data_IF_378007966013
#
_entry.id   IF_378007966013
#
_cell.length_a   1.000
_cell.length_b   1.000
_cell.length_c   1.000
_cell.angle_alpha   90.00
_cell.angle_beta   90.00
_cell.angle_gamma   90.00
#
_symmetry.space_group_name_H-M   'P 1'
#
loop_
_entity.id
_entity.type
_entity.pdbx_description
1 polymer ?
#
# COMPACT_ATOMS: atom_id res chain seq x y z
N UNK A 1 0.57 27.18 -9.25
CA UNK A 1 2.10 26.37 -8.63
C UNK A 1 1.70 24.70 -7.97
N UNK A 2 1.94 24.33 -9.07
CA UNK A 2 1.64 22.33 -8.58
C UNK A 2 2.86 21.93 -8.77
N UNK A 3 3.33 21.63 -6.81
CA UNK A 3 4.61 21.09 -6.96
C UNK A 3 3.90 19.39 -6.90
N UNK A 4 4.64 18.40 -7.25
CA UNK A 4 5.42 18.18 -7.55
C UNK A 4 5.75 16.60 -7.86
N UNK A 5 5.98 15.42 -8.66
CA UNK A 5 6.32 14.16 -8.86
C UNK A 5 5.93 13.36 -7.23
N UNK A 6 4.42 13.53 -7.94
CA UNK A 6 3.64 12.44 -6.41
C UNK A 6 4.54 10.70 -6.81
N UNK A 7 4.30 10.56 -5.37
CA UNK A 7 4.43 9.13 -5.59
C UNK A 7 3.62 8.42 -5.99
N UNK A 8 3.30 7.84 -6.96
CA UNK A 8 1.82 7.75 -7.45
C UNK A 8 1.57 6.25 -6.46
N UNK A 9 0.19 6.58 -6.10
CA UNK A 9 -0.53 5.22 -5.52
C UNK A 9 -0.75 4.43 -6.28
N UNK A 10 -0.03 3.37 -6.12
CA UNK A 10 -0.29 1.65 -7.18
C UNK A 10 -1.14 1.31 -5.68
N UNK A 11 -1.87 0.62 -6.63
CA UNK A 11 -3.01 0.27 -6.77
C UNK A 11 -2.98 -1.48 -7.21
N UNK A 12 -2.95 -2.70 -6.93
CA UNK A 12 -3.11 -3.80 -7.47
C UNK A 12 -4.24 -4.78 -7.33
N UNK A 13 -4.93 -5.04 -8.36
CA UNK A 13 -5.42 -5.22 -8.52
C UNK A 13 -5.99 -6.57 -9.85
N UNK A 14 -6.62 -7.54 -9.84
CA UNK A 14 -6.93 -8.96 -10.85
C UNK A 14 -8.62 -9.10 -10.78
N UNK A 15 -9.19 -8.77 -12.32
CA UNK A 15 -10.67 -9.60 -12.06
C UNK A 15 -10.75 -11.32 -12.96
N UNK A 16 -10.99 -11.92 -11.97
CA UNK A 16 -10.85 -13.08 -12.34
C UNK A 16 -12.48 -13.68 -12.60
N UNK A 17 -12.39 -14.15 -14.13
CA UNK A 17 -14.01 -14.39 -14.41
C UNK A 17 -14.15 -16.22 -13.86
N UNK A 18 -13.31 -16.80 -13.74
CA UNK A 18 -13.22 -18.32 -13.93
C UNK A 18 -14.02 -18.15 -12.11
N UNK A 19 -15.52 -18.85 -12.07
CA UNK A 19 -16.03 -19.67 -10.94
C UNK A 19 -14.95 -20.43 -9.74
N UNK A 20 -14.67 -21.28 -10.71
CA UNK A 20 -13.74 -22.09 -9.74
C UNK A 20 -12.55 -21.78 -9.24
N UNK A 21 -12.34 -20.59 -9.57
CA UNK A 21 -10.97 -19.97 -9.24
C UNK A 21 -11.46 -19.12 -7.54
N UNK A 22 -13.15 -19.05 -7.56
CA UNK A 22 -12.77 -18.52 -6.39
C UNK A 22 -13.00 -19.41 -5.05
N UNK A 23 -11.73 -19.99 -4.76
CA UNK A 23 -11.61 -20.35 -3.66
C UNK A 23 -10.97 -20.12 -2.62
N UNK A 24 -11.13 -19.89 -1.15
CA UNK A 24 -10.49 -19.09 -0.46
C UNK A 24 -9.04 -19.16 -0.19
N UNK A 25 -8.25 -20.30 -0.77
CA UNK A 25 -7.00 -20.22 -0.55
C UNK A 25 -6.11 -19.81 -1.52
N UNK A 26 -6.70 -20.03 -2.76
CA UNK A 26 -6.46 -18.97 -3.98
C UNK A 26 -6.07 -17.75 -3.77
N UNK A 27 -7.56 -17.19 -3.05
CA UNK A 27 -7.64 -15.94 -3.25
C UNK A 27 -6.78 -15.03 -2.08
N UNK A 28 -6.48 -15.75 -1.11
CA UNK A 28 -5.02 -15.10 -0.02
C UNK A 28 -4.05 -15.83 -0.75
N UNK A 29 -3.40 -16.53 -1.45
CA UNK A 29 -1.85 -16.54 -2.01
C UNK A 29 -2.26 -14.84 -3.45
N UNK A 30 -2.87 -14.78 -4.18
CA UNK A 30 -2.86 -13.58 -4.88
C UNK A 30 -3.02 -11.99 -3.59
N UNK A 31 -3.78 -12.22 -2.93
CA UNK A 31 -3.71 -11.36 -2.14
C UNK A 31 -2.07 -11.02 -1.22
N UNK A 32 -1.71 -12.14 -0.91
CA UNK A 32 -0.51 -12.17 -0.47
C UNK A 32 0.42 -11.76 -1.76
N UNK A 33 0.49 -12.11 -2.98
CA UNK A 33 0.97 -11.92 -4.06
C UNK A 33 1.06 -10.01 -4.29
N UNK A 34 0.04 -9.83 -4.13
CA UNK A 34 -0.15 -8.18 -4.32
C UNK A 34 0.02 -7.28 -3.32
N UNK A 35 0.33 -7.82 -1.70
CA UNK A 35 0.67 -7.19 -1.03
C UNK A 35 2.20 -7.12 -1.20
N UNK A 36 2.88 -8.06 -1.51
CA UNK A 36 4.18 -8.37 -1.82
C UNK A 36 4.57 -7.48 -3.00
N UNK A 37 4.17 -7.54 -3.56
CA UNK A 37 4.27 -6.14 -5.19
C UNK A 37 3.88 -4.86 -4.98
N UNK A 38 3.01 -4.35 -4.03
CA UNK A 38 2.85 -2.86 -3.77
C UNK A 38 4.01 -2.42 -2.24
N UNK A 39 4.19 -3.33 -1.42
CA UNK A 39 4.88 -2.92 -0.39
C UNK A 39 6.16 -3.07 -0.61
N UNK A 40 6.94 -3.97 -1.87
CA UNK A 40 7.96 -3.61 -3.07
C UNK A 40 8.30 -2.50 -3.54
N UNK A 41 6.87 -1.76 -4.16
CA UNK A 41 6.82 -0.41 -5.34
C UNK A 41 7.14 0.45 -4.07
N UNK A 42 6.40 0.35 -3.17
CA UNK A 42 6.12 1.50 -1.77
C UNK A 42 6.60 1.22 -0.59
N UNK A 43 7.98 1.04 -0.46
CA UNK A 43 8.61 0.77 0.71
C UNK A 43 8.58 1.68 1.71
N UNK A 44 7.99 2.77 1.95
CA UNK A 44 7.27 3.62 2.93
C UNK A 44 6.38 3.02 3.51
N UNK A 45 5.39 2.16 3.24
CA UNK A 45 4.40 1.45 3.63
C UNK A 45 4.26 0.51 5.05
N UNK A 46 3.75 0.20 5.63
CA UNK A 46 3.66 -0.20 6.71
C UNK A 46 2.80 -1.26 6.75
N UNK A 47 1.55 -1.21 6.28
CA UNK A 47 1.11 -2.17 5.68
C UNK A 47 0.18 -2.39 4.41
N UNK A 48 -0.57 -2.89 3.71
CA UNK A 48 -1.51 -2.96 2.27
C UNK A 48 -2.81 -3.05 3.16
N UNK A 49 -3.24 -2.31 2.44
CA UNK A 49 -5.17 -3.10 2.55
C UNK A 49 -5.57 -3.75 1.18
N UNK A 50 -6.06 -4.75 1.71
CA UNK A 50 -6.47 -5.75 0.22
C UNK A 50 -8.06 -5.97 0.90
N UNK A 51 -8.71 -6.59 -0.40
CA UNK A 51 -10.13 -7.08 -0.13
C UNK A 51 -10.12 -7.91 -1.66
N UNK A 52 -10.85 -8.91 -1.19
CA UNK A 52 -11.58 -9.52 -2.25
C UNK A 52 -13.09 -9.90 -2.70
N UNK A 53 -13.67 -10.00 -4.17
CA UNK A 53 -14.67 -9.43 -4.26
C UNK A 53 -15.19 -10.92 -5.15
N UNK A 54 -15.97 -11.75 -4.86
CA UNK A 54 -16.48 -12.68 -5.80
C UNK A 54 -17.92 -12.37 -6.22
N UNK A 55 -17.92 -12.18 -7.81
CA UNK A 55 -19.37 -12.04 -8.73
C UNK A 55 -20.75 -12.30 -8.07
N UNK A 56 -20.60 -13.28 -7.12
CA UNK A 56 -21.91 -13.65 -6.37
C UNK A 56 -22.34 -12.37 -5.41
N UNK A 57 -21.32 -12.11 -4.50
CA UNK A 57 -21.43 -10.63 -3.67
C UNK A 57 -21.64 -9.73 -3.97
N UNK A 58 -20.82 -9.12 -5.59
CA UNK A 58 -20.83 -8.70 -6.35
C UNK A 58 -22.80 -8.14 -6.57
N UNK A 59 -23.22 -8.87 -6.91
CA UNK A 59 -24.73 -8.84 -7.29
C UNK A 59 -25.66 -7.83 -6.29
N UNK A 60 -25.19 -8.41 -5.14
CA UNK A 60 -26.10 -7.77 -3.74
C UNK A 60 -24.93 -7.10 -3.32
N UNK A 61 -24.23 -6.65 -3.47
CA UNK A 61 -23.19 -5.91 -3.22
C UNK A 61 -22.25 -4.68 -3.61
N UNK A 62 -22.70 -4.51 -4.15
CA UNK A 62 -22.74 -2.93 -5.10
C UNK A 62 -22.29 -1.79 -4.24
N UNK A 63 -23.35 -1.46 -3.33
CA UNK A 63 -23.13 -0.28 -2.57
C UNK A 63 -21.95 -0.51 -1.41
N UNK A 64 -21.72 -1.43 -1.35
CA UNK A 64 -20.58 -2.13 0.01
C UNK A 64 -19.29 -2.01 -1.04
N UNK A 65 -19.35 -2.14 -1.97
CA UNK A 65 -18.06 -2.21 -2.98
C UNK A 65 -17.37 -0.70 -3.61
N UNK A 66 -18.84 0.05 -3.85
CA UNK A 66 -18.53 1.60 -3.79
C UNK A 66 -18.13 1.93 -2.72
N UNK A 67 -18.89 1.87 -1.59
CA UNK A 67 -18.24 2.29 -0.36
C UNK A 67 -17.07 1.99 0.38
N UNK A 68 -16.78 1.25 0.00
CA UNK A 68 -14.80 0.85 0.33
C UNK A 68 -14.45 1.55 -0.67
N UNK A 69 -14.91 1.38 -2.12
CA UNK A 69 -13.61 2.11 -3.23
C UNK A 69 -13.88 3.61 -2.40
N UNK A 70 -14.86 4.14 -2.30
CA UNK A 70 -14.77 5.84 -1.86
C UNK A 70 -14.13 6.15 -0.18
N UNK A 71 -14.42 4.95 0.29
CA UNK A 71 -13.69 4.72 1.35
C UNK A 71 -11.78 5.52 1.13
N UNK A 72 -11.10 4.55 0.75
CA UNK A 72 -9.98 4.31 -0.03
C UNK A 72 -9.78 5.36 -0.60
N UNK A 73 -10.60 6.12 -1.16
CA UNK A 73 -10.17 7.22 -1.91
C UNK A 73 -10.08 8.73 -1.24
N UNK A 74 -10.73 8.39 0.27
CA UNK A 74 -10.54 9.21 1.34
C UNK A 74 -9.67 9.83 2.12
N UNK A 75 -8.93 8.08 2.44
CA UNK A 75 -8.05 7.78 3.25
C UNK A 75 -7.21 8.81 2.79
N UNK A 76 -6.09 9.24 3.97
CA UNK A 76 -4.56 10.05 3.76
C UNK A 76 -3.83 9.31 3.85
N UNK A 77 -2.35 8.98 3.67
CA UNK A 77 -1.47 8.50 3.11
C UNK A 77 -0.91 7.76 4.89
N UNK A 78 -1.42 8.08 6.21
CA UNK A 78 -1.03 7.49 6.96
C UNK A 78 -1.97 6.12 7.10
N UNK A 79 -3.37 6.23 6.50
CA UNK A 79 -4.06 5.44 6.85
C UNK A 79 -4.60 4.50 5.86
N UNK A 80 -3.81 4.87 4.58
CA UNK A 80 -3.44 4.48 3.59
C UNK A 80 -2.23 3.20 3.44
N UNK A 81 -1.47 2.99 5.10
CA UNK A 81 -0.34 2.46 5.44
C UNK A 81 0.98 2.70 5.39
N UNK A 82 1.05 4.47 5.16
CA UNK A 82 2.45 4.91 4.84
C UNK A 82 3.03 5.29 6.50
N UNK A 83 4.45 4.77 6.32
CA UNK A 83 5.17 5.50 7.52
C UNK A 83 5.05 6.79 7.45
N UNK A 84 4.53 7.97 8.56
CA UNK A 84 4.70 9.39 8.46
C UNK A 84 5.81 10.01 8.82
N UNK A 85 6.82 8.68 9.50
CA UNK A 85 8.19 9.50 9.91
C UNK A 85 9.10 9.31 8.83
N UNK A 86 8.95 8.80 7.78
CA UNK A 86 10.20 8.72 6.97
C UNK A 86 9.56 9.85 5.50
N UNK A 87 10.29 10.76 5.50
CA UNK A 87 9.96 12.21 4.65
C UNK A 87 10.45 11.87 3.47
N UNK A 88 10.02 11.91 2.18
CA UNK A 88 10.73 11.88 1.03
C UNK A 88 10.83 13.86 0.17
N UNK A 89 11.89 14.40 0.03
CA UNK A 89 12.31 15.53 -0.12
C UNK A 89 13.31 16.03 -0.84
N UNK A 90 13.58 16.72 -2.03
CA UNK A 90 14.71 16.64 -2.42
C UNK A 90 15.40 15.63 -3.47
N UNK A 91 14.74 14.43 -3.53
CA UNK A 91 15.32 13.16 -4.00
C UNK A 91 16.18 12.71 -2.76
N UNK A 92 16.42 13.07 -1.32
CA UNK A 92 16.64 12.46 -0.49
C UNK A 92 15.31 11.82 0.51
N UNK A 93 15.83 10.66 1.19
CA UNK A 93 14.87 10.04 2.32
C UNK A 93 15.42 10.53 3.83
N UNK A 94 14.45 10.63 5.01
CA UNK A 94 15.47 10.96 6.18
C UNK A 94 14.16 10.67 7.05
N UNK A 95 14.29 10.07 8.16
CA UNK A 95 13.87 10.36 9.32
C UNK A 95 14.19 11.68 10.16
N UNK A 96 13.12 12.59 10.74
CA UNK A 96 13.74 13.25 11.64
C UNK A 96 13.29 12.96 13.36
N UNK A 97 14.08 13.38 13.91
CA UNK A 97 14.50 12.82 15.60
C UNK A 97 14.46 13.98 16.08
N UNK A 98 14.23 14.15 17.50
CA UNK A 98 14.37 14.88 18.47
C UNK A 98 15.69 14.44 19.27
N UNK A 99 16.87 15.06 19.78
CA UNK A 99 17.91 14.48 20.45
C UNK A 99 18.45 15.74 21.66
N UNK A 100 18.06 15.66 22.29
CA UNK A 100 18.57 16.62 23.31
C UNK A 100 17.95 18.32 23.15
N UNK A 101 16.65 18.32 22.10
CA UNK A 101 15.95 19.54 22.10
C UNK A 101 16.71 19.65 20.52
N UNK A 102 17.50 19.13 20.33
CA UNK A 102 17.73 19.64 18.45
C UNK A 102 17.14 18.58 17.98
N UNK A 103 16.42 19.01 16.86
CA UNK A 103 15.99 18.07 15.50
C UNK A 103 17.08 17.73 14.49
N UNK A 104 17.50 16.41 14.46
CA UNK A 104 18.29 15.69 13.12
C UNK A 104 17.63 15.39 12.55
N UNK A 105 18.52 15.44 11.32
CA UNK A 105 18.15 13.71 10.32
C UNK A 105 18.32 12.87 10.12
N UNK A 106 18.02 11.52 10.11
CA UNK A 106 18.60 10.01 9.92
C UNK A 106 18.14 10.28 8.46
N UNK A 107 19.27 10.15 7.62
CA UNK A 107 19.65 9.81 6.21
C UNK A 107 19.23 8.26 5.80
N UNK A 108 18.39 8.28 4.87
CA UNK A 108 18.14 6.19 4.33
C UNK A 108 18.57 6.12 3.15
N UNK A 109 19.84 6.27 3.30
CA UNK A 109 20.17 5.95 1.92
C UNK A 109 20.08 4.98 0.55
N UNK A 110 19.53 3.45 1.71
CA UNK A 110 19.66 2.48 0.85
C UNK A 110 18.06 2.16 1.43
N UNK A 111 17.16 0.94 0.75
CA UNK A 111 16.17 0.19 1.48
C UNK A 111 17.08 -1.17 1.49
N UNK A 112 16.44 -1.53 2.40
CA UNK A 112 16.66 -2.89 2.84
C UNK A 112 16.51 -3.93 1.61
N UNK A 113 17.28 -4.61 1.45
CA UNK A 113 16.83 -5.57 0.14
C UNK A 113 16.26 -6.81 1.06
N UNK A 114 15.19 -7.42 0.83
CA UNK A 114 14.58 -8.66 1.49
C UNK A 114 15.57 -9.81 1.15
N UNK A 115 16.41 -10.67 1.68
CA UNK A 115 17.19 -11.76 2.70
C UNK A 115 16.05 -13.11 1.57
N UNK A 116 16.77 -13.32 0.40
CA UNK A 116 16.00 -14.44 0.15
C UNK A 116 15.72 -15.47 1.18
N UNK A 117 14.72 -15.31 1.55
CA UNK A 117 14.18 -16.68 1.93
C UNK A 117 14.55 -18.37 1.32
N UNK A 118 15.13 -18.95 2.31
CA UNK A 118 15.31 -20.33 1.38
C UNK A 118 14.12 -21.29 1.83
#
# INVERSE_FOLDING_TARGET
>A
MLRGAEDSLVVAGELKSNSKADTASIAWIDLARYAREVLAAQDTRRFVLGFTLCGSLMRNGGFQFVTTILGFLRMNEEELGFDPTIVKSNGERYIKIERGGQTERLIVDEVMKRARCI
#
